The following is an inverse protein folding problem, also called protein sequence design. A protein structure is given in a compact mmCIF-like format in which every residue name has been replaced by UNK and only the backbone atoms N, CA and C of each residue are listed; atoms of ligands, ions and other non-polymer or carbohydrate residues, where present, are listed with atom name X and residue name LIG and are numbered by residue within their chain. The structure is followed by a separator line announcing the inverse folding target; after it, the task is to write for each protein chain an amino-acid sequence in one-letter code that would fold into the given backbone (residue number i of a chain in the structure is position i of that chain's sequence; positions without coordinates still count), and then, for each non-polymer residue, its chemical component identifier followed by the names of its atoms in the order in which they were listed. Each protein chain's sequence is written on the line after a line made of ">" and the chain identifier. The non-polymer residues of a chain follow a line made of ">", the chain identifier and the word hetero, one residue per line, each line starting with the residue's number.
data_IF_289679874664
#
_entry.id   IF_289679874664
#
_cell.length_a   1.000
_cell.length_b   1.000
_cell.length_c   1.000
_cell.angle_alpha   90.00
_cell.angle_beta   90.00
_cell.angle_gamma   90.00
#
_symmetry.space_group_name_H-M   'P 1'
#
loop_
_entity.id
_entity.type
_entity.pdbx_description
1 polymer ?
#
# COMPACT_ATOMS: atom_id res chain seq x y z
N UNK A 1 -55.57 -30.50 42.74
CA UNK A 1 -56.18 -29.46 42.17
C UNK A 1 -55.11 -28.36 42.53
N UNK A 2 -54.01 -27.66 41.82
CA UNK A 2 -53.48 -26.58 41.57
C UNK A 2 -52.77 -26.46 40.80
N UNK A 3 -52.60 -26.20 39.83
CA UNK A 3 -52.14 -25.50 38.31
C UNK A 3 -50.64 -24.85 38.72
N UNK A 4 -49.81 -25.04 38.45
CA UNK A 4 -48.21 -23.88 38.57
C UNK A 4 -47.99 -23.82 37.29
N UNK A 5 -48.59 -22.78 36.48
CA UNK A 5 -47.86 -22.38 34.89
C UNK A 5 -46.58 -21.53 35.15
N UNK A 6 -45.51 -21.72 34.73
CA UNK A 6 -44.17 -21.29 34.93
C UNK A 6 -44.11 -20.34 33.66
N UNK A 7 -44.53 -19.20 33.93
CA UNK A 7 -44.02 -18.06 32.57
C UNK A 7 -42.43 -17.90 32.31
N UNK A 8 -42.23 -18.49 30.92
CA UNK A 8 -40.80 -18.03 30.55
C UNK A 8 -41.02 -16.80 29.74
N UNK A 9 -40.77 -15.73 30.11
CA UNK A 9 -40.65 -14.56 29.31
C UNK A 9 -39.42 -14.81 28.69
N UNK A 10 -39.76 -14.23 27.65
CA UNK A 10 -38.80 -14.28 26.56
C UNK A 10 -37.53 -12.78 26.55
N UNK A 11 -36.49 -12.76 26.65
CA UNK A 11 -35.23 -11.77 26.68
C UNK A 11 -35.73 -11.19 25.56
N UNK A 12 -36.26 -9.57 25.69
CA UNK A 12 -36.07 -9.34 24.51
C UNK A 12 -34.90 -8.52 24.21
N UNK A 13 -34.29 -9.10 23.18
CA UNK A 13 -32.78 -8.44 22.90
C UNK A 13 -33.31 -7.20 22.19
N UNK A 14 -32.43 -5.87 22.98
CA UNK A 14 -32.62 -4.66 22.60
C UNK A 14 -32.47 -4.22 20.83
N UNK A 15 -33.05 -3.77 20.40
CA UNK A 15 -32.96 -3.33 19.39
C UNK A 15 -31.62 -2.62 18.92
N UNK A 16 -30.52 -2.94 17.99
CA UNK A 16 -29.41 -2.42 17.57
C UNK A 16 -29.66 -1.23 17.32
N UNK A 17 -28.82 -0.11 17.95
CA UNK A 17 -29.74 1.16 17.89
C UNK A 17 -29.25 2.04 16.95
N UNK A 18 -30.27 2.36 15.82
CA UNK A 18 -30.52 2.78 14.87
C UNK A 18 -29.07 4.23 14.29
N UNK A 19 -28.56 3.61 12.76
CA UNK A 19 -27.58 3.93 12.95
C UNK A 19 -27.44 5.53 12.61
N UNK A 20 -26.62 6.41 13.25
CA UNK A 20 -26.46 7.86 13.23
C UNK A 20 -27.13 8.64 12.23
N UNK A 21 -27.47 9.46 12.16
CA UNK A 21 -28.08 10.29 10.89
C UNK A 21 -26.79 10.60 10.18
N UNK A 22 -26.77 10.50 8.85
CA UNK A 22 -25.68 11.36 7.67
C UNK A 22 -25.14 12.10 8.11
N UNK A 23 -25.95 13.12 8.48
CA UNK A 23 -25.24 14.35 9.32
C UNK A 23 -24.50 14.43 10.36
N UNK A 24 -24.75 13.50 11.36
CA UNK A 24 -23.87 13.76 12.62
C UNK A 24 -22.48 12.59 11.83
N UNK A 25 -22.71 11.69 11.14
CA UNK A 25 -21.41 10.99 10.77
C UNK A 25 -20.59 11.69 9.83
N UNK A 26 -20.83 12.61 9.13
CA UNK A 26 -20.51 13.85 8.47
C UNK A 26 -19.83 14.66 9.73
N UNK A 27 -20.93 15.16 10.59
CA UNK A 27 -20.18 16.56 11.46
C UNK A 27 -18.88 16.11 11.88
N UNK A 28 -19.02 14.68 12.44
CA UNK A 28 -17.76 13.67 13.50
C UNK A 28 -16.73 13.05 12.75
N UNK A 29 -16.56 12.95 11.34
CA UNK A 29 -15.87 12.82 10.20
C UNK A 29 -14.99 14.27 10.35
N UNK A 30 -15.65 15.47 10.30
CA UNK A 30 -14.93 16.41 9.30
C UNK A 30 -14.85 17.32 11.08
N UNK A 31 -15.27 16.92 12.09
CA UNK A 31 -14.65 17.16 13.08
C UNK A 31 -13.55 16.76 13.55
N UNK A 32 -12.99 15.47 13.44
CA UNK A 32 -12.43 14.53 14.41
C UNK A 32 -10.76 14.87 13.92
N UNK A 33 -10.25 15.40 12.55
CA UNK A 33 -8.53 16.21 12.54
C UNK A 33 -8.70 17.60 13.22
N UNK A 34 -10.08 18.20 13.45
CA UNK A 34 -9.96 19.48 14.12
C UNK A 34 -10.07 19.23 15.57
N UNK A 35 -10.64 18.08 16.53
CA UNK A 35 -10.58 17.79 17.79
C UNK A 35 -9.05 17.02 18.19
N UNK A 36 -8.31 16.65 16.83
CA UNK A 36 -7.08 15.82 16.94
C UNK A 36 -5.93 16.35 17.33
N UNK A 37 -6.36 17.93 15.90
CA UNK A 37 -5.10 19.14 16.17
C UNK A 37 -5.15 19.86 17.59
N UNK A 38 -6.70 20.01 18.37
CA UNK A 38 -6.74 20.63 19.57
C UNK A 38 -6.33 19.86 21.02
N UNK A 39 -5.94 18.42 20.73
CA UNK A 39 -5.34 17.45 21.50
C UNK A 39 -4.03 17.35 21.56
N UNK A 40 -3.70 18.26 20.47
CA UNK A 40 -2.26 18.28 19.80
C UNK A 40 -1.44 18.98 21.11
N UNK A 41 -0.17 18.54 21.35
CA UNK A 41 0.40 19.56 22.18
C UNK A 41 0.88 20.85 21.57
N UNK A 42 0.53 22.27 21.86
CA UNK A 42 0.87 23.48 20.65
C UNK A 42 1.51 23.78 20.74
N UNK A 43 2.99 23.62 21.41
CA UNK A 43 4.77 24.16 21.46
C UNK A 43 5.27 22.92 19.78
N UNK A 44 4.96 22.18 19.99
CA UNK A 44 5.58 20.75 19.28
C UNK A 44 4.65 20.79 17.63
N UNK A 45 3.67 21.19 18.08
CA UNK A 45 2.56 21.37 16.93
C UNK A 45 3.34 22.92 15.78
N UNK A 46 3.30 23.56 16.52
CA UNK A 46 3.49 24.81 15.61
C UNK A 46 4.89 24.77 15.54
N UNK A 47 5.84 24.39 16.15
CA UNK A 47 7.43 23.86 15.60
C UNK A 47 7.07 23.10 14.14
N UNK A 48 6.49 22.12 14.22
CA UNK A 48 6.60 20.93 13.33
C UNK A 48 5.84 21.62 11.99
N UNK A 49 4.73 22.40 12.43
CA UNK A 49 4.39 23.50 11.20
C UNK A 49 5.03 24.32 10.55
N UNK A 50 5.60 25.14 11.55
CA UNK A 50 6.65 25.84 11.11
C UNK A 50 7.95 25.17 10.06
N UNK A 51 8.38 24.02 10.36
CA UNK A 51 9.76 23.09 9.83
C UNK A 51 8.56 22.48 8.73
N UNK A 52 7.52 22.22 8.34
CA UNK A 52 6.86 21.51 7.47
C UNK A 52 6.81 22.55 6.27
N UNK A 53 6.15 23.86 6.69
CA UNK A 53 6.26 25.34 5.75
C UNK A 53 7.07 25.59 4.95
N UNK A 54 8.78 25.83 5.82
CA UNK A 54 9.89 25.73 5.67
C UNK A 54 10.63 24.85 4.77
N UNK A 55 10.22 23.67 4.80
CA UNK A 55 10.78 22.59 4.12
C UNK A 55 9.86 22.78 2.85
N UNK A 56 8.52 22.83 2.49
CA UNK A 56 7.83 23.54 1.26
C UNK A 56 8.48 24.48 0.30
N UNK A 57 8.09 25.31 1.54
CA UNK A 57 9.02 26.59 0.73
C UNK A 57 10.26 26.41 -0.31
N UNK A 58 11.55 25.76 0.61
CA UNK A 58 12.56 25.02 -0.10
C UNK A 58 12.50 24.13 -1.29
N UNK A 59 11.17 23.34 -0.68
CA UNK A 59 10.71 22.65 -2.20
C UNK A 59 10.20 23.47 -3.32
N UNK A 60 9.46 24.23 -3.16
CA UNK A 60 9.36 25.17 -4.27
C UNK A 60 10.05 25.76 -4.88
N UNK A 61 11.14 26.38 -4.22
CA UNK A 61 12.36 27.07 -4.77
C UNK A 61 13.00 25.94 -5.43
N UNK A 62 13.47 24.95 -4.97
CA UNK A 62 14.18 23.51 -5.73
C UNK A 62 13.12 23.04 -7.10
N UNK A 63 12.03 23.09 -7.12
CA UNK A 63 11.10 22.70 -8.09
C UNK A 63 10.98 23.90 -9.33
N UNK A 64 11.52 24.96 -8.98
CA UNK A 64 11.77 25.81 -9.54
C UNK A 64 12.83 25.91 -10.51
N UNK A 65 13.85 25.62 -9.77
CA UNK A 65 15.07 25.70 -10.36
C UNK A 65 16.00 24.55 -11.26
N UNK A 66 14.99 23.21 -10.64
CA UNK A 66 15.48 22.06 -11.16
C UNK A 66 14.42 21.75 -12.54
N UNK A 67 13.47 22.27 -13.35
CA UNK A 67 12.89 22.30 -14.16
C UNK A 67 11.87 21.11 -14.42
N UNK A 68 10.88 21.04 -13.29
CA UNK A 68 9.95 19.70 -13.17
C UNK A 68 9.12 19.41 -14.82
N UNK A 69 9.79 18.52 -15.56
CA UNK A 69 9.24 18.36 -16.60
C UNK A 69 7.43 18.06 -16.57
N UNK A 70 6.71 17.01 -15.58
CA UNK A 70 5.42 16.90 -15.51
C UNK A 70 5.20 15.91 -16.98
N UNK A 71 5.89 15.19 -16.74
CA UNK A 71 6.00 14.33 -18.09
C UNK A 71 5.09 13.30 -18.23
N UNK A 72 4.61 12.50 -16.82
CA UNK A 72 2.73 11.92 -16.65
C UNK A 72 2.17 12.26 -16.81
N UNK A 73 1.59 13.66 -16.05
CA UNK A 73 0.49 14.51 -16.04
C UNK A 73 0.52 14.66 -17.70
N UNK A 74 1.12 14.98 -18.44
CA UNK A 74 1.36 15.24 -20.18
C UNK A 74 0.79 13.73 -20.86
N UNK A 75 1.50 13.13 -20.50
CA UNK A 75 0.63 11.53 -21.14
C UNK A 75 -0.85 11.37 -20.38
N UNK A 76 -1.28 11.64 -18.77
CA UNK A 76 -2.70 11.21 -18.58
C UNK A 76 -3.73 12.28 -19.33
N UNK A 77 -3.23 13.52 -19.86
CA UNK A 77 -3.82 14.82 -20.34
C UNK A 77 -3.98 14.06 -22.14
N UNK A 78 -2.76 13.47 -22.49
CA UNK A 78 -2.70 12.99 -23.99
C UNK A 78 -3.61 11.50 -23.72
N UNK A 79 -4.03 10.87 -23.28
CA UNK A 79 -4.69 9.33 -22.85
C UNK A 79 -6.05 10.39 -23.13
N UNK A 80 -6.44 10.95 -21.92
CA UNK A 80 -7.60 11.85 -21.59
C UNK A 80 -8.45 12.63 -22.86
N UNK A 81 -7.35 13.07 -23.82
CA UNK A 81 -7.40 13.97 -25.16
C UNK A 81 -7.86 12.80 -26.00
N UNK A 82 -7.29 11.40 -25.90
CA UNK A 82 -7.95 10.65 -27.16
C UNK A 82 -9.08 10.00 -26.77
N UNK A 83 -9.09 9.63 -25.47
CA UNK A 83 -10.92 9.56 -25.59
C UNK A 83 -11.74 10.53 -25.96
N UNK A 84 -11.64 12.09 -25.07
CA UNK A 84 -12.43 13.04 -26.06
C UNK A 84 -12.82 13.46 -26.93
N UNK A 85 -12.20 12.91 -28.35
CA UNK A 85 -11.62 13.43 -29.02
C UNK A 85 -11.93 12.05 -30.35
N UNK A 86 -11.94 10.32 -29.40
CA UNK A 86 -12.42 9.45 -30.02
C UNK A 86 -11.00 9.01 -30.90
N UNK A 87 -9.95 9.53 -31.43
CA UNK A 87 -8.27 9.15 -31.54
C UNK A 87 -8.04 7.54 -30.37
N UNK A 88 -7.26 7.40 -31.20
CA UNK A 88 -6.42 6.12 -31.29
C UNK A 88 -5.82 5.86 -29.74
N UNK A 89 -5.92 5.80 -28.93
CA UNK A 89 -5.11 5.72 -27.45
C UNK A 89 -4.03 4.83 -27.18
N UNK A 90 -3.90 3.58 -27.78
CA UNK A 90 -2.32 3.09 -28.03
C UNK A 90 -1.90 3.37 -29.19
N UNK A 91 -2.10 4.11 -30.09
CA UNK A 91 -0.76 4.92 -30.73
C UNK A 91 -0.41 6.47 -30.46
N UNK A 92 -0.89 6.75 -29.58
CA UNK A 92 -0.70 7.99 -29.02
C UNK A 92 1.23 7.96 -28.77
N UNK A 93 1.83 8.41 -29.07
CA UNK A 93 3.18 9.39 -28.63
C UNK A 93 3.32 10.48 -27.96
N UNK A 94 3.59 11.01 -26.66
CA UNK A 94 3.97 12.41 -26.67
C UNK A 94 5.15 12.80 -25.38
N UNK A 95 5.15 13.69 -25.86
CA UNK A 95 6.58 14.41 -24.80
C UNK A 95 8.13 14.37 -25.88
N UNK A 96 9.20 14.41 -25.24
CA UNK A 96 10.81 14.83 -25.82
C UNK A 96 10.76 12.76 -26.12
N UNK A 97 10.35 12.11 -25.18
CA UNK A 97 10.95 10.91 -25.05
C UNK A 97 10.26 9.96 -25.94
N UNK A 98 8.91 9.88 -26.57
CA UNK A 98 8.06 9.11 -27.01
C UNK A 98 7.37 8.08 -26.26
N UNK A 99 6.79 9.09 -24.97
CA UNK A 99 5.70 7.77 -24.28
C UNK A 99 4.93 7.76 -24.68
N UNK A 100 4.12 6.29 -24.73
CA UNK A 100 3.22 5.55 -24.96
C UNK A 100 2.11 5.91 -23.56
N UNK A 101 0.72 5.65 -24.13
CA UNK A 101 -0.38 5.08 -23.25
C UNK A 101 0.17 3.63 -22.61
N UNK A 102 0.05 3.83 -21.27
CA UNK A 102 0.53 2.23 -20.65
C UNK A 102 -1.05 1.95 -19.49
N UNK A 103 -1.80 2.74 -19.41
CA UNK A 103 -2.73 2.40 -18.49
C UNK A 103 -3.89 1.57 -19.56
N UNK A 104 -4.69 1.04 -18.17
CA UNK A 104 -5.97 0.64 -19.30
C UNK A 104 -7.29 1.64 -19.51
N UNK A 105 -8.16 1.62 -20.62
CA UNK A 105 -9.03 2.44 -20.52
C UNK A 105 -9.85 3.13 -19.77
N UNK A 106 -9.70 2.12 -19.11
CA UNK A 106 -10.94 2.85 -17.47
C UNK A 106 -10.07 4.26 -16.95
N UNK A 107 -8.55 4.15 -16.83
CA UNK A 107 -8.25 5.48 -16.29
C UNK A 107 -8.08 6.54 -17.45
N UNK A 108 -7.94 6.14 -18.75
CA UNK A 108 -7.98 6.99 -19.80
C UNK A 108 -9.26 7.63 -19.79
N UNK A 109 -10.61 7.34 -19.64
CA UNK A 109 -11.11 7.92 -19.17
C UNK A 109 -11.66 9.04 -17.68
N UNK A 110 -11.13 8.48 -16.96
CA UNK A 110 -10.97 9.49 -15.74
C UNK A 110 -9.89 10.74 -15.95
N UNK A 111 -9.22 10.47 -17.02
CA UNK A 111 -7.74 11.65 -17.67
C UNK A 111 -8.93 12.51 -18.65
N UNK A 112 -10.15 12.35 -19.04
CA UNK A 112 -10.77 13.32 -19.73
C UNK A 112 -10.91 14.49 -19.16
N UNK A 113 -10.89 14.83 -18.05
CA UNK A 113 -11.45 16.37 -17.47
C UNK A 113 -10.33 17.16 -17.25
N UNK A 114 -9.18 16.34 -17.45
CA UNK A 114 -7.67 17.30 -17.44
C UNK A 114 -7.07 18.40 -18.36
N UNK A 115 -8.33 17.34 -19.61
CA UNK A 115 -8.21 17.82 -20.81
C UNK A 115 -8.83 19.86 -21.10
N UNK A 116 -9.88 19.77 -20.40
CA UNK A 116 -10.76 21.50 -19.88
C UNK A 116 -10.11 22.38 -19.52
N UNK A 117 -8.72 21.99 -18.82
CA UNK A 117 -7.35 22.81 -18.10
C UNK A 117 -6.32 23.34 -19.02
N UNK A 118 -5.86 24.39 -19.14
CA UNK A 118 -4.43 24.86 -19.23
C UNK A 118 -3.67 24.09 -18.30
N UNK A 119 -2.49 23.72 -19.26
CA UNK A 119 -1.33 22.78 -18.54
C UNK A 119 -0.94 23.50 -17.46
N UNK A 120 -0.67 24.98 -17.32
CA UNK A 120 0.26 25.50 -16.27
C UNK A 120 -0.84 25.28 -15.08
N UNK A 121 -2.27 25.61 -15.08
CA UNK A 121 -3.04 25.29 -13.89
C UNK A 121 -3.01 23.54 -13.71
N UNK A 122 -3.05 23.00 -14.50
CA UNK A 122 -2.83 21.34 -14.03
C UNK A 122 -1.55 21.05 -13.41
N UNK A 123 -0.19 21.78 -14.08
CA UNK A 123 0.79 22.18 -13.20
C UNK A 123 0.74 21.93 -11.74
N UNK A 124 0.34 23.24 -11.22
CA UNK A 124 -0.34 23.97 -9.89
C UNK A 124 -1.64 22.66 -9.01
N UNK A 125 -2.19 22.50 -9.68
CA UNK A 125 -3.09 21.64 -9.08
C UNK A 125 -2.74 20.60 -9.02
N UNK A 126 -2.32 19.37 -9.74
CA UNK A 126 -1.66 18.10 -9.38
C UNK A 126 -0.69 18.02 -8.68
N UNK A 127 0.57 19.41 -8.18
CA UNK A 127 1.23 19.27 -6.93
C UNK A 127 0.35 19.52 -6.14
N UNK A 128 -0.35 20.50 -6.36
CA UNK A 128 -0.99 20.77 -4.36
C UNK A 128 -1.54 19.87 -4.06
N UNK A 129 -2.17 18.71 -4.79
CA UNK A 129 -3.21 17.51 -5.34
C UNK A 129 -2.39 16.53 -4.33
N UNK A 130 -1.16 16.10 -4.93
CA UNK A 130 -0.61 15.38 -4.38
C UNK A 130 0.14 15.53 -3.33
N UNK A 131 0.86 17.05 -2.68
CA UNK A 131 0.79 17.17 -1.33
C UNK A 131 -0.31 16.82 -0.32
N UNK A 132 -1.92 17.08 -0.63
CA UNK A 132 -2.83 16.61 -0.16
C UNK A 132 -2.84 15.23 -0.13
N UNK A 133 -2.71 14.68 -1.18
CA UNK A 133 -2.87 12.96 -0.67
C UNK A 133 -1.48 12.22 0.00
N UNK A 134 -0.26 13.27 -0.35
CA UNK A 134 0.79 12.88 1.02
C UNK A 134 0.17 12.98 2.53
N UNK A 135 -0.09 14.04 2.52
CA UNK A 135 -0.95 14.14 3.67
C UNK A 135 -1.84 13.11 4.28
N UNK A 136 -2.75 12.78 3.34
CA UNK A 136 -3.66 11.72 3.48
C UNK A 136 -3.34 10.26 3.50
N UNK A 137 -1.72 10.11 2.79
CA UNK A 137 -1.08 8.93 2.81
C UNK A 137 -1.04 8.63 4.35
N UNK A 138 -0.63 9.64 4.21
CA UNK A 138 0.33 9.63 5.83
C UNK A 138 -0.74 9.32 7.21
N UNK A 139 -1.73 10.20 6.94
CA UNK A 139 -2.83 9.83 8.05
C UNK A 139 -3.31 8.45 7.81
N UNK A 140 -3.68 8.04 7.10
CA UNK A 140 -3.92 6.18 6.49
C UNK A 140 -2.45 5.54 7.86
N UNK A 141 -1.49 6.28 6.88
CA UNK A 141 -0.23 5.13 7.93
C UNK A 141 -0.21 5.64 9.24
N UNK A 142 -0.73 6.51 9.82
CA UNK A 142 -0.38 6.89 11.17
C UNK A 142 -1.73 5.51 11.60
N UNK A 143 -2.82 5.33 11.24
CA UNK A 143 -4.04 4.85 11.63
C UNK A 143 -3.93 3.28 11.35
N UNK A 144 -3.13 3.01 9.86
CA UNK A 144 -2.71 1.62 9.92
C UNK A 144 -2.02 1.21 11.29
N UNK A 145 -0.77 1.88 11.14
CA UNK A 145 0.09 1.30 12.61
C UNK A 145 -0.35 1.42 13.65
N UNK A 146 -1.48 2.00 14.01
CA UNK A 146 -2.43 2.07 15.57
C UNK A 146 -1.49 3.09 16.21
N UNK A 147 -0.47 3.91 15.58
CA UNK A 147 0.55 4.21 16.19
C UNK A 147 0.29 5.27 17.96
N UNK A 148 0.91 4.69 18.41
CA UNK A 148 1.16 4.39 19.89
C UNK A 148 0.32 5.64 20.75
N UNK A 149 0.65 6.81 20.65
CA UNK A 149 0.93 8.62 21.10
C UNK A 149 -0.49 9.25 20.00
N UNK A 150 -1.53 8.87 20.20
CA UNK A 150 -2.45 9.53 19.59
C UNK A 150 -2.89 10.70 19.30
N UNK A 151 -2.29 11.77 20.70
CA UNK A 151 -2.20 12.84 20.32
C UNK A 151 -0.55 13.44 19.39
N UNK A 152 0.14 13.13 19.07
CA UNK A 152 1.38 13.35 18.48
C UNK A 152 0.79 12.40 16.95
N UNK A 153 0.09 12.29 16.46
CA UNK A 153 -0.53 11.76 15.59
C UNK A 153 -0.55 13.02 14.36
N UNK A 154 -0.92 14.07 14.46
CA UNK A 154 -1.19 15.54 13.95
C UNK A 154 0.26 16.22 13.54
N UNK A 155 0.90 16.07 14.47
CA UNK A 155 2.28 16.27 14.58
C UNK A 155 2.79 15.66 13.15
N UNK A 156 3.20 14.21 13.56
CA UNK A 156 3.34 13.40 12.43
C UNK A 156 2.91 13.30 11.29
N UNK A 157 1.55 13.49 11.26
CA UNK A 157 1.19 14.04 10.14
C UNK A 157 1.90 15.15 9.05
N UNK A 158 1.96 16.49 9.88
CA UNK A 158 2.78 17.82 8.99
C UNK A 158 3.89 17.71 8.78
N UNK A 159 4.74 16.48 9.90
CA UNK A 159 6.15 16.73 9.36
C UNK A 159 6.40 15.75 8.31
N UNK A 160 5.65 14.36 8.50
CA UNK A 160 6.12 14.00 7.05
C UNK A 160 5.28 14.48 5.95
N UNK A 161 4.57 15.05 5.91
CA UNK A 161 3.91 15.86 4.58
C UNK A 161 4.60 16.81 4.27
N UNK A 162 5.27 17.71 5.11
CA UNK A 162 6.60 18.56 4.72
C UNK A 162 7.75 17.96 4.12
N UNK A 163 8.37 17.11 4.90
CA UNK A 163 9.47 16.09 4.47
C UNK A 163 9.43 15.71 3.99
N UNK A 164 8.23 14.88 3.71
CA UNK A 164 8.18 13.70 2.86
C UNK A 164 8.40 13.57 1.27
N UNK A 165 8.35 15.30 0.64
CA UNK A 165 8.38 15.81 -0.50
C UNK A 165 9.84 15.33 -0.64
N UNK A 166 10.90 15.04 -0.08
CA UNK A 166 12.40 14.82 -0.03
C UNK A 166 12.43 13.62 -0.13
N UNK A 167 11.66 12.24 0.21
CA UNK A 167 11.84 10.78 -0.08
C UNK A 167 11.92 10.98 -1.76
N UNK A 168 13.00 9.92 -1.58
CA UNK A 168 13.23 10.17 -3.66
C UNK A 168 11.42 9.78 -4.13
N UNK A 169 11.01 8.70 -3.95
CA UNK A 169 9.80 8.06 -4.53
C UNK A 169 9.02 9.55 -4.81
N UNK A 170 8.92 9.68 -3.55
CA UNK A 170 7.77 11.06 -3.22
C UNK A 170 8.27 11.92 -4.50
N UNK A 171 9.32 12.72 -4.21
CA UNK A 171 9.85 13.62 -5.20
C UNK A 171 9.59 13.74 -6.59
N UNK A 172 10.16 12.34 -7.07
CA UNK A 172 9.88 11.96 -8.64
C UNK A 172 8.39 11.70 -8.66
N UNK A 173 7.22 11.45 -7.94
CA UNK A 173 6.04 11.50 -7.95
C UNK A 173 5.70 12.75 -8.07
N UNK A 174 5.96 13.85 -7.69
CA UNK A 174 5.72 14.97 -7.85
C UNK A 174 6.44 15.57 -8.97
N UNK A 175 7.53 15.94 -9.28
CA UNK A 175 8.27 16.08 -10.36
C UNK A 175 7.86 15.46 -11.90
N UNK A 176 6.86 14.24 -11.97
CA UNK A 176 6.69 13.80 -12.58
C UNK A 176 5.11 13.95 -13.21
N UNK A 177 4.47 14.24 -11.70
CA UNK A 177 2.83 14.32 -11.96
C UNK A 177 1.71 13.22 -11.84
N UNK A 178 2.63 12.51 -11.14
CA UNK A 178 2.07 10.95 -11.31
C UNK A 178 1.13 10.77 -10.36
N UNK A 179 0.47 9.74 -10.03
CA UNK A 179 -1.29 9.53 -9.74
C UNK A 179 -0.54 8.12 -8.53
N UNK A 180 0.54 8.02 -7.96
CA UNK A 180 0.33 6.79 -7.45
C UNK A 180 -0.21 7.25 -5.92
N UNK A 181 0.48 8.04 -5.42
CA UNK A 181 -0.13 8.60 -3.65
C UNK A 181 -1.94 8.46 -4.07
N UNK A 182 -2.59 8.61 -4.82
CA UNK A 182 -4.24 8.76 -5.39
C UNK A 182 -4.81 7.40 -4.77
N UNK A 183 -3.66 6.24 -5.63
CA UNK A 183 -3.94 5.12 -5.59
C UNK A 183 -3.43 4.14 -4.21
N UNK A 184 -2.08 4.83 -3.63
CA UNK A 184 -1.70 4.08 -2.05
C UNK A 184 -3.14 4.82 -1.49
N UNK A 185 -3.85 5.80 -1.68
CA UNK A 185 -4.68 6.15 -0.52
C UNK A 185 -5.98 5.51 -0.55
N UNK A 186 -6.55 5.47 -2.09
CA UNK A 186 -7.54 4.48 -2.24
C UNK A 186 -7.53 3.09 -1.59
N UNK A 187 -6.26 2.26 -1.55
CA UNK A 187 -5.91 0.93 -0.57
C UNK A 187 -5.83 1.18 0.62
N UNK A 188 -5.09 1.53 0.95
CA UNK A 188 -4.81 2.20 2.23
C UNK A 188 -6.43 3.16 2.97
N UNK A 189 -6.95 3.28 2.68
CA UNK A 189 -8.13 3.95 2.94
C UNK A 189 -9.69 2.53 2.89
N UNK A 190 -8.92 1.83 2.04
CA UNK A 190 -9.67 0.47 1.58
C UNK A 190 -9.70 0.15 3.28
N UNK A 191 -8.22 -0.10 3.33
CA UNK A 191 -7.35 -1.68 4.32
C UNK A 191 -7.92 -1.01 5.77
N UNK A 192 -8.25 0.02 6.06
CA UNK A 192 -8.00 0.46 7.28
C UNK A 192 -9.88 0.93 7.90
N UNK A 193 -10.30 0.20 6.90
CA UNK A 193 -12.06 0.32 7.02
C UNK A 193 -11.98 -1.16 7.93
N UNK A 194 -13.09 -1.11 9.02
CA UNK A 194 -13.37 -2.59 9.36
C UNK A 194 -14.23 -3.40 8.13
N UNK A 195 -13.66 -4.52 8.41
CA UNK A 195 -13.56 -5.95 7.53
C UNK A 195 -15.07 -6.17 7.67
N UNK A 196 -16.15 -5.84 8.49
CA UNK A 196 -17.87 -5.71 8.39
C UNK A 196 -18.01 -5.18 7.02
N UNK A 197 -16.96 -3.93 6.70
CA UNK A 197 -18.18 -2.85 5.99
C UNK A 197 -18.70 -3.78 4.52
N UNK A 198 -19.27 -3.72 3.76
CA UNK A 198 -20.29 -4.01 2.59
C UNK A 198 -18.89 -4.06 1.38
N UNK A 199 -18.71 -2.16 1.50
CA UNK A 199 -17.82 -1.84 0.50
C UNK A 199 -16.54 -2.01 0.43
N UNK A 200 -15.91 -2.55 1.60
CA UNK A 200 -14.82 -3.01 1.73
C UNK A 200 -14.35 -3.73 0.45
N UNK A 201 -13.07 -3.75 -0.14
CA UNK A 201 -12.99 -3.82 -1.82
C UNK A 201 -13.21 -2.74 -2.85
N UNK A 202 -13.84 -2.14 -2.73
CA UNK A 202 -14.53 -1.09 -3.76
C UNK A 202 -13.40 -0.34 -4.29
N UNK A 203 -12.26 0.29 -3.23
CA UNK A 203 -11.36 1.28 -3.79
C UNK A 203 -10.10 0.64 -3.90
N UNK A 204 -9.89 -0.54 -3.82
CA UNK A 204 -8.80 -1.37 -3.96
C UNK A 204 -9.37 -2.20 -5.65
N UNK A 205 -10.71 -2.14 -5.90
CA UNK A 205 -10.79 -2.66 -7.29
C UNK A 205 -11.14 -1.84 -8.38
N UNK A 206 -11.42 -0.68 -8.07
CA UNK A 206 -11.03 0.78 -8.49
C UNK A 206 -9.60 1.06 -8.90
N UNK A 207 -8.84 1.22 -7.91
CA UNK A 207 -7.14 1.27 -8.01
C UNK A 207 -7.05 0.35 -8.88
N UNK A 208 -7.39 -1.16 -8.83
CA UNK A 208 -6.84 -1.99 -9.79
C UNK A 208 -7.34 -2.10 -11.32
N UNK A 209 -8.34 -0.82 -11.40
CA UNK A 209 -8.99 -0.97 -12.90
C UNK A 209 -7.99 0.77 -13.79
N UNK A 210 -7.94 1.33 -12.27
CA UNK A 210 -7.38 2.68 -13.37
C UNK A 210 -4.98 1.80 -13.28
N UNK A 211 -4.91 0.94 -12.41
CA UNK A 211 -3.59 0.34 -12.90
C UNK A 211 -3.28 -1.37 -11.81
N UNK A 212 -3.25 -1.86 -12.86
CA UNK A 212 -3.14 -3.35 -12.15
C UNK A 212 -2.21 -3.98 -11.20
N UNK A 213 -1.06 -3.05 -10.63
CA UNK A 213 -0.45 -3.79 -9.32
C UNK A 213 -1.43 -3.56 -8.20
N UNK A 214 -2.34 -2.59 -7.77
CA UNK A 214 -3.13 -2.48 -7.14
C UNK A 214 -3.95 -4.17 -6.70
N UNK A 215 -3.79 -4.64 -7.83
CA UNK A 215 -4.82 -6.16 -7.98
C UNK A 215 -4.50 -6.82 -7.03
N UNK A 216 -2.45 -6.37 -6.32
CA UNK A 216 -2.25 -7.97 -5.45
C UNK A 216 -3.09 -7.79 -4.09
N UNK A 217 -3.44 -6.50 -4.01
CA UNK A 217 -4.01 -6.45 -2.87
C UNK A 217 -5.52 -7.06 -2.59
N UNK A 218 -6.10 -7.16 -3.80
CA UNK A 218 -7.64 -8.25 -3.45
C UNK A 218 -6.69 -9.94 -3.10
N UNK A 219 -5.73 -9.98 -3.84
CA UNK A 219 -4.89 -11.54 -3.80
C UNK A 219 -4.53 -11.37 -2.03
N UNK A 220 -4.10 -10.31 -1.93
CA UNK A 220 -4.31 -10.14 -0.30
C UNK A 220 -5.35 -10.45 0.94
N UNK A 221 -6.38 -9.57 0.64
CA UNK A 221 -7.61 -10.05 1.29
C UNK A 221 -8.16 -11.36 1.06
N UNK A 222 -7.96 -11.86 0.09
CA UNK A 222 -8.08 -13.15 0.06
C UNK A 222 -7.13 -14.18 0.83
N UNK A 223 -5.99 -14.17 0.35
CA UNK A 223 -5.16 -15.17 1.29
C UNK A 223 -5.14 -14.57 3.10
N UNK A 224 -5.57 -13.48 3.54
CA UNK A 224 -5.75 -13.19 4.90
C UNK A 224 -7.16 -13.75 5.19
N UNK A 225 -7.86 -14.56 4.20
CA UNK A 225 -9.32 -14.52 4.88
C UNK A 225 -10.30 -13.65 4.93
N UNK A 226 -10.42 -12.51 4.14
CA UNK A 226 -11.42 -11.53 3.82
C UNK A 226 -11.89 -11.68 2.28
N UNK A 227 -12.45 -12.71 2.05
CA UNK A 227 -12.91 -13.57 0.74
C UNK A 227 -13.90 -12.83 0.24
N UNK A 228 -15.05 -12.03 1.43
CA UNK A 228 -16.22 -10.70 0.41
C UNK A 228 -15.57 -9.97 0.18
N UNK A 229 -14.38 -8.70 0.67
CA UNK A 229 -13.64 -8.04 0.53
C UNK A 229 -12.90 -8.34 -1.27
N UNK A 230 -11.96 -9.39 -0.95
CA UNK A 230 -11.67 -9.94 -1.84
C UNK A 230 -12.52 -10.21 -3.20
N UNK A 231 -13.35 -10.51 -3.20
CA UNK A 231 -14.53 -11.09 -4.01
C UNK A 231 -15.09 -9.31 -4.52
N UNK A 232 -15.68 -8.20 -3.51
CA UNK A 232 -15.90 -7.02 -4.16
C UNK A 232 -14.99 -6.36 -4.43
N UNK A 233 -13.57 -6.38 -4.68
CA UNK A 233 -12.32 -6.08 -5.18
C UNK A 233 -12.75 -6.14 -6.78
N UNK A 234 -12.54 -8.06 -6.78
CA UNK A 234 -12.36 -7.99 -7.59
C UNK A 234 -13.43 -8.06 -9.04
N UNK A 235 -15.23 -7.61 -8.16
CA UNK A 235 -16.02 -7.09 -9.09
C UNK A 235 -16.31 -6.00 -9.50
N UNK A 236 -15.63 -4.93 -8.61
CA UNK A 236 -15.63 -3.82 -8.87
C UNK A 236 -14.23 -3.49 -10.05
N UNK A 237 -13.14 -4.45 -10.39
CA UNK A 237 -12.64 -4.17 -11.30
C UNK A 237 -13.11 -4.66 -12.12
N UNK A 238 -13.79 -5.87 -12.24
CA UNK A 238 -14.68 -5.90 -13.34
C UNK A 238 -15.63 -5.23 -14.32
N UNK A 239 -16.20 -4.41 -13.07
CA UNK A 239 -17.08 -3.08 -13.72
C UNK A 239 -16.53 -1.82 -14.23
N UNK A 240 -14.80 -2.10 -13.80
CA UNK A 240 -14.04 -0.85 -14.46
C UNK A 240 -13.65 -1.92 -15.82
N UNK A 241 -13.39 -2.81 -15.86
CA UNK A 241 -13.11 -3.28 -17.45
C UNK A 241 -14.56 -3.33 -18.15
N UNK A 242 -15.66 -3.56 -17.54
CA UNK A 242 -17.16 -3.50 -18.61
C UNK A 242 -17.47 -2.18 -19.08
N UNK A 243 -17.12 -1.04 -17.90
CA UNK A 243 -17.19 -0.10 -18.44
C UNK A 243 -15.90 0.53 -19.73
N UNK A 244 -14.77 -0.11 -19.44
CA UNK A 244 -14.09 0.30 -20.85
C UNK A 244 -14.46 -0.49 -21.71
N UNK A 245 -15.21 -1.46 -21.86
CA UNK A 245 -15.26 -2.40 -22.86
C UNK A 245 -16.48 -1.66 -23.50
N UNK A 246 -17.83 -0.81 -22.77
CA UNK A 246 -18.57 -0.37 -23.34
C UNK A 246 -18.10 1.00 -24.11
N UNK A 247 -17.03 1.57 -23.43
CA UNK A 247 -17.41 3.07 -23.83
C UNK A 247 -15.79 3.04 -24.90
N UNK A 248 -15.01 2.24 -25.20
CA UNK A 248 -14.00 2.02 -25.74
C UNK A 248 -13.28 0.83 -25.92
N UNK A 249 -14.68 0.10 -26.81
CA UNK A 249 -14.17 -1.42 -26.76
C UNK A 249 -12.90 -1.83 -27.73
N UNK A 250 -12.16 -1.35 -28.44
CA UNK A 250 -11.49 -1.45 -29.79
C UNK A 250 -9.50 -1.47 -28.67
N UNK A 251 -10.32 -0.12 -27.84
CA UNK A 251 -8.65 0.09 -26.70
C UNK A 251 -8.52 -1.44 -25.59
N UNK A 252 -9.94 -1.54 -24.88
CA UNK A 252 -9.93 -2.27 -24.12
C UNK A 252 -9.60 -3.61 -24.65
N UNK A 253 -9.79 -4.19 -25.95
CA UNK A 253 -9.78 -5.74 -26.43
C UNK A 253 -7.98 -5.66 -26.71
N UNK A 254 -7.66 -4.52 -27.42
CA UNK A 254 -6.18 -4.44 -27.50
C UNK A 254 -5.73 -4.31 -26.54
N UNK A 255 -5.70 -3.58 -25.29
CA UNK A 255 -5.04 -3.67 -23.74
C UNK A 255 -4.91 -4.82 -23.63
N UNK A 256 -6.34 -6.03 -23.37
CA UNK A 256 -6.12 -6.88 -22.59
C UNK A 256 -5.38 -8.06 -23.35
N UNK A 257 -5.12 -8.23 -24.81
CA UNK A 257 -5.12 -8.91 -25.78
C UNK A 257 -3.79 -8.53 -26.47
N UNK A 258 -3.05 -7.90 -26.37
CA UNK A 258 -1.66 -6.96 -26.96
C UNK A 258 -1.04 -6.35 -26.32
N UNK A 259 -1.23 -5.15 -25.71
CA UNK A 259 -0.23 -4.03 -25.03
C UNK A 259 -0.49 -4.42 -24.09
N UNK A 260 -0.93 -5.17 -22.52
CA UNK A 260 -0.66 -5.55 -21.67
C UNK A 260 0.77 -6.41 -21.42
N UNK A 261 0.62 -7.22 -22.57
CA UNK A 261 1.64 -8.57 -22.74
C UNK A 261 3.17 -7.63 -23.43
N UNK A 262 2.95 -6.48 -24.10
CA UNK A 262 4.19 -6.24 -24.92
C UNK A 262 4.89 -4.44 -23.54
N UNK A 263 5.98 -5.59 -23.23
CA UNK A 263 6.72 -4.92 -21.64
C UNK A 263 7.38 -3.61 -22.83
N UNK A 264 7.92 -3.94 -23.80
CA UNK A 264 9.09 -2.59 -24.59
C UNK A 264 8.12 -1.87 -24.67
N UNK A 265 6.96 -1.60 -24.34
CA UNK A 265 6.34 -0.42 -24.76
C UNK A 265 6.10 0.63 -23.55
N UNK A 266 6.35 0.06 -22.23
CA UNK A 266 5.96 0.43 -21.07
C UNK A 266 7.85 1.11 -20.60
N UNK A 267 8.54 0.43 -21.00
CA UNK A 267 9.90 0.64 -20.98
C UNK A 267 11.01 0.22 -20.81
N UNK A 268 11.99 0.32 -20.31
CA UNK A 268 13.20 -0.52 -20.82
C UNK A 268 13.77 -1.42 -19.44
N UNK A 269 13.59 -1.89 -19.14
CA UNK A 269 14.00 -3.17 -18.18
C UNK A 269 15.09 -2.69 -17.22
N UNK A 270 16.02 -3.05 -17.87
CA UNK A 270 17.39 -2.50 -17.09
C UNK A 270 17.82 -1.29 -16.59
N UNK A 271 17.01 -0.24 -17.19
CA UNK A 271 17.46 1.15 -16.85
C UNK A 271 17.31 1.28 -14.82
N UNK A 272 18.00 2.13 -14.15
CA UNK A 272 18.12 2.28 -12.98
C UNK A 272 16.36 2.86 -12.51
N UNK A 273 16.24 3.44 -12.77
CA UNK A 273 14.76 3.67 -12.56
C UNK A 273 13.76 2.47 -12.60
N UNK A 274 14.01 1.29 -13.13
CA UNK A 274 13.07 0.19 -12.87
C UNK A 274 13.73 -0.20 -11.51
N UNK A 275 12.99 0.03 -10.62
CA UNK A 275 13.57 -0.64 -8.95
C UNK A 275 12.59 -1.91 -8.74
N UNK A 276 11.74 -3.03 -9.69
CA UNK A 276 11.52 -4.17 -9.75
C UNK A 276 13.04 -5.19 -9.17
N UNK A 277 12.25 -6.25 -9.18
CA UNK A 277 12.95 -8.04 -8.83
C UNK A 277 13.67 -8.04 -10.27
N UNK A 278 12.82 -7.50 -11.22
CA UNK A 278 13.37 -7.90 -12.69
C UNK A 278 14.12 -7.19 -13.07
N UNK A 279 14.10 -5.46 -12.78
CA UNK A 279 15.13 -5.04 -13.31
C UNK A 279 16.55 -4.85 -12.54
N UNK A 280 16.35 -5.44 -11.33
CA UNK A 280 17.98 -5.79 -10.49
C UNK A 280 18.05 -6.80 -11.02
N UNK A 281 17.66 -7.91 -11.48
CA UNK A 281 17.96 -9.48 -12.26
C UNK A 281 18.54 -8.92 -13.40
N UNK A 282 17.63 -7.79 -14.50
CA UNK A 282 18.79 -7.43 -15.65
C UNK A 282 20.09 -6.64 -15.50
N UNK A 283 20.29 -6.08 -14.13
CA UNK A 283 21.62 -5.28 -14.37
C UNK A 283 22.40 -6.41 -13.08
N UNK A 284 21.98 -7.29 -12.59
CA UNK A 284 22.89 -8.71 -12.17
C UNK A 284 23.46 -9.52 -12.82
N UNK A 285 22.73 -9.91 -13.92
CA UNK A 285 22.74 -10.53 -15.08
C UNK A 285 23.32 -10.10 -16.44
N UNK A 286 23.70 -8.43 -16.19
CA UNK A 286 23.87 -8.05 -17.46
C UNK A 286 23.18 -8.14 -19.24
N UNK A 287 22.14 -8.44 -18.50
CA UNK A 287 21.12 -8.54 -19.61
C UNK A 287 20.20 -7.47 -19.89
N UNK A 288 19.79 -7.02 -21.00
CA UNK A 288 18.64 -6.54 -21.37
C UNK A 288 17.08 -7.08 -21.11
N UNK A 289 17.26 -8.63 -21.06
CA UNK A 289 16.37 -9.69 -20.93
C UNK A 289 16.69 -10.50 -20.15
N UNK A 290 16.13 -10.80 -19.05
CA UNK A 290 16.76 -11.65 -18.25
C UNK A 290 16.18 -12.94 -18.37
N UNK A 291 15.20 -12.86 -18.72
CA UNK A 291 13.64 -13.79 -19.15
C UNK A 291 13.41 -15.23 -18.11
N UNK A 292 13.37 -16.09 -17.91
CA UNK A 292 13.14 -16.91 -17.41
C UNK A 292 13.54 -17.21 -15.65
N UNK A 293 14.62 -16.52 -15.69
CA UNK A 293 15.71 -17.05 -14.24
C UNK A 293 14.97 -15.22 -13.70
N UNK A 294 14.58 -14.61 -13.92
CA UNK A 294 13.88 -12.97 -13.31
C UNK A 294 12.63 -13.46 -12.94
N UNK A 295 11.92 -14.06 -13.47
CA UNK A 295 10.67 -14.60 -13.32
C UNK A 295 10.44 -15.34 -12.42
N UNK A 296 11.15 -16.92 -12.48
CA UNK A 296 11.33 -17.26 -11.53
C UNK A 296 11.60 -17.14 -9.85
N UNK A 297 12.39 -16.29 -10.42
CA UNK A 297 13.50 -15.27 -9.15
C UNK A 297 12.35 -14.44 -8.53
N UNK A 298 11.46 -13.26 -9.19
CA UNK A 298 10.33 -12.60 -8.92
C UNK A 298 8.79 -13.36 -8.74
N UNK A 299 8.52 -14.34 -8.84
CA UNK A 299 7.53 -15.25 -8.53
C UNK A 299 7.68 -16.17 -7.08
N UNK A 300 9.28 -16.69 -6.97
CA UNK A 300 9.62 -16.67 -5.65
C UNK A 300 9.81 -15.64 -4.19
N UNK A 301 9.77 -14.58 -4.78
CA UNK A 301 10.11 -13.23 -4.08
C UNK A 301 8.16 -12.99 -3.94
N UNK A 302 7.50 -12.95 -4.63
CA UNK A 302 5.67 -12.91 -4.67
C UNK A 302 5.25 -14.22 -3.15
N UNK A 303 5.72 -15.38 -3.69
CA UNK A 303 4.67 -16.28 -2.66
C UNK A 303 5.76 -16.00 -1.68
N UNK A 304 6.83 -16.02 -1.18
CA UNK A 304 7.30 -15.36 0.17
C UNK A 304 6.75 -14.52 0.56
N UNK A 305 6.49 -12.89 -0.49
CA UNK A 305 6.43 -11.99 0.03
C UNK A 305 4.79 -11.61 1.02
N UNK A 306 4.12 -12.98 -0.27
CA UNK A 306 2.63 -12.98 -0.02
C UNK A 306 2.73 -13.89 1.45
N UNK A 307 3.11 -14.95 1.67
CA UNK A 307 3.62 -15.66 2.65
C UNK A 307 3.72 -14.99 4.36
N UNK A 308 4.46 -13.85 4.09
CA UNK A 308 5.04 -13.48 5.22
C UNK A 308 3.69 -11.87 5.22
N UNK A 309 3.44 -11.37 4.46
CA UNK A 309 1.98 -11.02 4.86
C UNK A 309 0.98 -11.11 5.19
N UNK A 310 0.44 -12.28 4.75
CA UNK A 310 -0.83 -13.33 5.13
C UNK A 310 0.05 -13.96 6.82
N UNK A 311 1.22 -14.14 7.17
CA UNK A 311 1.78 -14.92 8.01
C UNK A 311 1.33 -13.45 9.08
N UNK A 312 1.77 -12.21 9.11
CA UNK A 312 1.98 -11.01 9.72
C UNK A 312 0.41 -10.79 10.11
N UNK A 313 -0.95 -10.75 9.38
CA UNK A 313 -1.87 -10.55 9.34
C UNK A 313 -1.99 -11.76 10.04
N UNK A 314 -2.17 -12.87 10.01
CA UNK A 314 -3.01 -13.50 11.12
C UNK A 314 -2.44 -13.59 12.39
N UNK A 315 -0.86 -12.86 12.56
CA UNK A 315 -0.39 -12.88 13.62
C UNK A 315 -0.98 -12.15 15.29
N UNK A 316 -2.35 -11.67 14.79
CA UNK A 316 -2.66 -10.21 15.72
C UNK A 316 -2.31 -10.59 17.42
N UNK A 317 -3.10 -12.08 17.33
CA UNK A 317 -2.76 -12.36 19.04
C UNK A 317 -1.60 -12.07 19.79
N UNK A 318 -0.89 -12.27 18.99
CA UNK A 318 1.10 -12.00 19.75
C UNK A 318 1.49 -10.91 19.08
N UNK A 319 1.59 -10.16 17.72
CA UNK A 319 1.99 -9.00 16.52
C UNK A 319 1.49 -8.39 16.80
N UNK A 320 1.87 -7.35 18.19
CA UNK A 320 1.79 -5.60 17.91
C UNK A 320 1.87 -5.23 16.10
N UNK A 321 0.66 -4.55 15.95
CA UNK A 321 0.28 -3.88 14.36
C UNK A 321 1.02 -5.11 13.59
N UNK A 322 0.59 -6.45 13.82
CA UNK A 322 0.02 -7.58 12.77
C UNK A 322 -0.28 -6.74 11.23
N UNK A 323 -1.36 -5.64 11.16
CA UNK A 323 -2.13 -5.73 10.03
C UNK A 323 -1.19 -4.33 9.30
N UNK A 324 -0.32 -3.97 10.11
CA UNK A 324 0.39 -2.94 9.01
C UNK A 324 1.15 -3.34 8.64
N UNK A 325 1.99 -4.52 9.59
CA UNK A 325 3.23 -5.52 8.84
C UNK A 325 2.59 -6.05 7.83
N UNK A 326 1.58 -6.48 7.96
CA UNK A 326 1.11 -7.83 6.74
C UNK A 326 0.45 -6.84 5.38
N UNK A 327 -0.15 -5.29 5.62
CA UNK A 327 -0.46 -4.33 4.30
C UNK A 327 0.95 -4.18 3.63
N UNK A 328 2.17 -3.64 4.88
CA UNK A 328 3.39 -3.22 4.34
C UNK A 328 3.93 -4.32 3.57
N UNK A 329 4.30 -5.23 3.69
CA UNK A 329 4.94 -6.36 3.01
C UNK A 329 4.06 -6.91 1.71
N UNK A 330 2.77 -6.88 1.88
CA UNK A 330 2.24 -6.48 0.28
C UNK A 330 2.26 -5.91 -0.51
N UNK A 331 2.73 -4.34 0.39
CA UNK A 331 3.31 -3.35 -0.73
C UNK A 331 4.11 -3.50 -1.29
N UNK A 332 5.13 -3.94 -0.55
CA UNK A 332 6.35 -4.02 -0.75
C UNK A 332 6.68 -5.13 -1.86
N UNK A 333 5.52 -6.19 -1.65
CA UNK A 333 5.54 -7.49 -2.51
C UNK A 333 5.16 -7.11 -3.46
N UNK A 334 4.08 -6.34 -4.14
CA UNK A 334 3.88 -5.96 -5.29
C UNK A 334 4.39 -5.01 -6.21
N UNK A 335 5.69 -3.62 -5.89
CA UNK A 335 6.24 -3.27 -6.33
C UNK A 335 7.54 -4.21 -6.45
N UNK A 336 7.96 -5.30 -5.95
CA UNK A 336 8.81 -6.08 -6.35
C UNK A 336 8.69 -6.51 -7.82
N UNK A 337 7.50 -7.36 -7.26
CA UNK A 337 7.07 -8.49 -8.33
C UNK A 337 6.58 -7.98 -9.54
N UNK A 338 6.53 -6.20 -9.69
CA UNK A 338 5.92 -5.60 -10.84
C UNK A 338 7.03 -5.93 -12.38
N UNK A 339 6.60 -6.89 -13.83
CA UNK A 339 6.88 -6.59 -14.54
C UNK A 339 8.46 -5.51 -14.74
N UNK A 340 7.80 -4.24 -14.22
CA UNK A 340 8.35 -2.93 -14.21
C UNK A 340 8.07 -1.85 -12.91
N UNK A 341 8.91 -1.17 -12.53
CA UNK A 341 8.72 -0.73 -10.90
C UNK A 341 9.25 0.55 -10.85
N UNK A 342 8.52 2.06 -11.75
CA UNK A 342 9.40 3.05 -11.15
C UNK A 342 9.83 3.42 -9.68
N UNK A 343 10.93 4.01 -9.66
CA UNK A 343 11.12 4.71 -8.45
C UNK A 343 9.81 5.38 -7.55
N UNK A 344 9.20 5.62 -8.46
CA UNK A 344 8.27 6.51 -8.07
C UNK A 344 6.46 5.89 -7.64
N UNK A 345 6.91 4.34 -8.06
CA UNK A 345 5.92 3.40 -7.66
C UNK A 345 6.13 3.08 -6.02
N UNK A 346 6.84 3.39 -5.37
CA UNK A 346 7.63 3.13 -4.17
C UNK A 346 7.40 4.11 -3.00
N UNK A 347 6.25 4.97 -3.34
CA UNK A 347 5.69 5.79 -2.34
C UNK A 347 4.67 4.81 -1.07
N UNK A 348 4.99 3.78 -0.87
CA UNK A 348 5.16 2.70 -0.07
C UNK A 348 5.88 2.71 0.85
N UNK A 349 7.25 3.45 0.67
CA UNK A 349 8.12 4.25 1.57
C UNK A 349 7.35 4.90 2.75
N UNK A 350 6.19 6.20 2.25
CA UNK A 350 5.77 6.33 4.02
C UNK A 350 5.49 5.54 4.38
N UNK A 351 3.92 4.21 4.65
CA UNK A 351 3.47 3.85 5.54
C UNK A 351 4.68 2.83 5.86
N UNK A 352 6.09 2.14 5.01
CA UNK A 352 7.02 1.15 5.77
C UNK A 352 7.45 2.01 7.34
N UNK A 353 8.06 3.50 6.53
CA UNK A 353 8.59 4.50 7.51
C UNK A 353 7.50 4.81 8.81
N UNK A 354 6.64 4.81 8.72
CA UNK A 354 5.61 5.45 9.75
C UNK A 354 5.30 3.98 10.96
N UNK A 355 5.25 2.60 9.83
CA UNK A 355 5.62 1.57 10.83
C UNK A 355 6.91 1.42 11.58
N UNK A 356 7.69 1.15 11.08
CA UNK A 356 9.34 1.04 11.68
C UNK A 356 9.35 2.45 12.66
N UNK A 357 8.77 3.26 12.69
CA UNK A 357 9.03 4.41 13.89
C UNK A 357 8.18 4.14 14.70
N UNK A 358 7.13 3.55 14.32
CA UNK A 358 5.85 3.13 15.67
C UNK A 358 6.68 2.28 16.43
N UNK A 359 7.15 1.12 15.87
CA UNK A 359 8.30 0.41 16.18
C UNK A 359 9.39 0.58 17.12
N UNK A 360 9.89 1.72 16.57
CA UNK A 360 11.61 2.06 17.14
C UNK A 360 10.71 3.33 18.30
N UNK A 361 9.59 3.82 18.40
CA UNK A 361 8.77 4.48 19.93
C UNK A 361 8.62 3.63 20.63
N UNK A 362 7.80 2.78 20.26
CA UNK A 362 7.45 1.76 21.52
C UNK A 362 8.96 1.14 22.02
N UNK A 363 10.15 0.82 21.23
CA UNK A 363 11.23 0.55 21.40
C UNK A 363 12.06 1.35 22.82
N UNK A 364 12.04 2.88 22.34
CA UNK A 364 12.51 3.40 23.20
C UNK A 364 11.76 3.60 24.42
N UNK A 365 10.53 3.56 25.09
CA UNK A 365 9.92 3.72 25.72
C UNK A 365 10.36 2.57 27.03
N UNK A 366 10.91 1.73 26.39
CA UNK A 366 11.46 0.57 27.04
C UNK A 366 12.81 0.67 28.22
N UNK A 367 12.51 0.07 29.54
CA UNK A 367 13.73 0.37 30.54
C UNK A 367 15.29 0.12 29.60
N UNK A 368 16.43 1.25 30.06
CA UNK A 368 17.51 1.37 29.04
C UNK A 368 18.29 -0.29 29.35
N UNK A 369 18.25 -1.35 30.02
CA UNK A 369 19.05 -2.49 30.27
C UNK A 369 18.24 -3.63 29.30
N UNK A 370 17.19 -3.39 28.38
CA UNK A 370 16.50 -3.96 27.88
C UNK A 370 16.22 -3.68 26.53
N UNK A 371 16.86 -2.55 26.19
CA UNK A 371 16.69 -1.24 25.18
C UNK A 371 17.61 -1.73 24.39
N UNK A 372 17.23 -2.71 22.55
CA UNK A 372 17.72 -3.25 22.03
C UNK A 372 18.22 -2.49 20.15
N UNK A 373 17.65 -1.23 19.86
CA UNK A 373 17.93 -0.05 19.42
C UNK A 373 17.55 -0.56 18.02
N UNK A 374 17.20 -1.68 17.71
CA UNK A 374 16.89 -2.20 16.46
C UNK A 374 16.02 -1.24 15.36
N UNK A 375 15.04 -1.54 15.65
CA UNK A 375 13.77 -0.41 15.35
C UNK A 375 14.47 1.13 15.07
N UNK A 376 14.96 1.37 15.60
CA UNK A 376 15.49 2.54 15.06
C UNK A 376 16.42 2.71 14.25
N UNK A 377 17.50 1.73 14.13
CA UNK A 377 18.39 1.48 13.26
C UNK A 377 17.54 0.99 12.04
N UNK A 378 16.93 -0.06 12.01
CA UNK A 378 15.72 -0.52 10.50
C UNK A 378 15.27 1.23 10.01
N UNK A 379 14.82 1.55 11.09
CA UNK A 379 13.92 3.13 10.41
C UNK A 379 15.03 3.92 10.06
N UNK A 380 16.30 4.06 10.48
CA UNK A 380 17.19 5.06 9.88
C UNK A 380 17.55 4.43 8.56
N UNK A 381 18.00 3.40 8.47
CA UNK A 381 18.68 2.98 7.43
C UNK A 381 17.58 3.20 5.91
N UNK A 382 16.07 2.57 6.55
CA UNK A 382 15.26 3.04 5.18
C UNK A 382 15.19 3.94 5.10
N UNK A 383 15.10 5.22 5.96
CA UNK A 383 14.79 6.44 5.83
C UNK A 383 16.39 7.02 4.87
N UNK A 384 17.32 6.49 5.13
CA UNK A 384 18.45 7.28 4.44
C UNK A 384 18.24 6.81 2.75
N UNK A 385 18.10 5.48 2.83
CA UNK A 385 18.20 4.26 1.15
C UNK A 385 17.12 5.39 0.14
N UNK A 386 16.02 6.14 0.89
CA UNK A 386 14.85 6.56 0.25
C UNK A 386 15.20 7.95 0.33
N UNK A 387 16.24 8.72 1.12
CA UNK A 387 16.46 10.01 1.06
C UNK A 387 17.82 10.36 0.24
N UNK A 388 18.29 8.86 -0.15
CA UNK A 388 19.94 9.03 -0.43
C UNK A 388 19.95 9.61 -2.40
N UNK A 389 18.84 9.20 -3.06
CA UNK A 389 18.97 9.54 -4.51
C UNK A 389 20.42 8.94 -4.75
N UNK A 390 21.08 7.76 -4.32
CA UNK A 390 22.37 7.31 -4.64
C UNK A 390 21.89 6.49 -5.98
N UNK A 391 21.23 5.44 -6.80
CA UNK A 391 20.79 5.07 -7.93
C UNK A 391 21.35 6.21 -8.84
N UNK A 392 20.76 7.31 -8.79
CA UNK A 392 20.55 8.60 -9.84
C UNK A 392 22.72 9.19 -10.10
N UNK A 393 23.18 9.05 -8.67
CA UNK A 393 24.34 9.24 -8.49
C UNK A 393 25.02 8.58 -9.11
N UNK A 394 24.94 7.11 -9.79
CA UNK A 394 25.74 6.05 -10.55
C UNK A 394 25.68 6.36 -11.91
N UNK A 395 25.06 7.13 -12.67
CA UNK A 395 24.95 7.79 -14.11
C UNK A 395 25.35 6.74 -14.76
N UNK A 396 24.63 5.70 -15.32
CA UNK A 396 25.39 5.00 -16.42
C UNK A 396 24.67 5.06 -17.61
N UNK A 397 24.87 5.73 -18.71
CA UNK A 397 23.63 5.93 -19.69
C UNK A 397 23.38 4.77 -20.58
N UNK A 398 22.71 4.68 -21.54
CA UNK A 398 22.41 3.72 -21.86
C UNK A 398 22.18 2.15 -21.44
N UNK A 399 23.04 1.57 -22.32
CA UNK A 399 23.65 -0.17 -22.04
C UNK A 399 24.37 -0.34 -21.28
N UNK A 400 25.74 0.80 -20.94
CA UNK A 400 26.52 0.57 -19.67
C UNK A 400 25.88 0.66 -18.39
N UNK A 401 24.60 0.71 -18.62
CA UNK A 401 23.72 0.32 -17.31
C UNK A 401 23.98 -1.10 -16.61
N UNK A 402 24.30 -1.93 -17.69
CA UNK A 402 24.14 -3.35 -17.82
C UNK A 402 25.75 -3.76 -17.33
N UNK A 403 26.47 -3.38 -18.04
CA UNK A 403 28.36 -3.04 -17.30
C UNK A 403 28.62 -2.81 -16.09
N UNK A 404 27.99 -2.54 -15.01
CA UNK A 404 28.22 -1.39 -13.85
C UNK A 404 28.94 -2.96 -13.27
N UNK A 405 29.80 -2.49 -12.60
CA UNK A 405 30.62 -3.34 -11.62
C UNK A 405 29.80 -3.82 -10.29
N UNK A 406 30.09 -4.75 -9.37
CA UNK A 406 29.37 -4.94 -8.58
C UNK A 406 28.96 -3.80 -7.45
N UNK A 407 29.60 -2.83 -7.60
CA UNK A 407 29.40 -1.54 -5.85
C UNK A 407 28.76 -0.83 -6.55
N UNK A 408 28.41 -0.49 -7.93
CA UNK A 408 27.73 0.37 -8.31
C UNK A 408 26.35 -0.47 -8.84
N UNK A 409 26.45 -1.62 -8.59
CA UNK A 409 25.02 -2.29 -8.49
C UNK A 409 24.16 -2.02 -7.39
N UNK A 410 24.80 -2.01 -6.39
CA UNK A 410 24.58 -1.78 -5.19
C UNK A 410 23.37 -0.50 -4.90
N UNK A 411 23.68 0.48 -5.05
CA UNK A 411 23.25 1.75 -4.90
C UNK A 411 21.93 1.61 -6.28
N UNK A 412 21.96 0.99 -7.52
CA UNK A 412 21.78 1.10 -8.11
C UNK A 412 19.94 0.13 -8.22
N UNK A 413 19.84 -0.17 -7.05
CA UNK A 413 19.01 -1.64 -6.92
C UNK A 413 18.85 -1.46 -5.72
N UNK A 414 18.99 -0.21 -5.18
CA UNK A 414 18.98 -0.16 -3.45
C UNK A 414 16.95 -0.15 -3.07
N UNK A 415 16.03 -0.56 -3.52
CA UNK A 415 14.78 -0.10 -3.17
C UNK A 415 14.55 -2.14 -3.30
N UNK A 416 14.70 -2.59 -4.59
CA UNK A 416 14.65 -4.05 -4.29
C UNK A 416 15.48 -4.66 -2.37
N UNK A 417 16.82 -4.16 -2.65
CA UNK A 417 17.70 -4.54 -1.24
C UNK A 417 16.73 -3.91 0.02
N UNK A 418 15.95 -3.03 -0.05
CA UNK A 418 14.98 -2.59 0.80
C UNK A 418 14.46 -3.21 1.55
N UNK A 419 13.63 -3.72 -0.06
CA UNK A 419 11.90 -4.42 0.19
C UNK A 419 12.36 -5.66 0.32
N UNK A 420 13.41 -6.66 0.14
CA UNK A 420 13.79 -7.57 0.51
C UNK A 420 14.27 -7.92 2.13
N UNK A 421 15.15 -7.52 2.62
CA UNK A 421 15.16 -6.52 3.64
C UNK A 421 14.21 -6.35 4.88
N UNK A 422 13.07 -5.50 4.22
CA UNK A 422 11.54 -5.50 5.22
C UNK A 422 11.02 -6.87 5.24
N UNK A 423 10.82 -7.38 4.10
CA UNK A 423 10.28 -8.64 4.12
C UNK A 423 11.05 -9.69 5.35
N UNK A 424 12.27 -9.78 5.48
CA UNK A 424 13.30 -10.82 6.11
C UNK A 424 13.04 -10.42 7.55
N UNK A 425 12.96 -8.91 7.65
CA UNK A 425 12.93 -8.21 8.92
C UNK A 425 11.52 -8.40 9.63
N UNK A 426 10.33 -8.71 8.61
CA UNK A 426 8.78 -9.20 9.54
C UNK A 426 8.75 -10.22 9.56
N UNK A 427 9.10 -11.73 8.90
CA UNK A 427 9.52 -12.78 8.78
C UNK A 427 10.40 -13.14 10.32
N UNK A 428 11.33 -12.90 10.41
CA UNK A 428 12.33 -12.36 11.69
C UNK A 428 11.43 -12.11 13.07
N UNK A 429 11.08 -10.76 12.67
CA UNK A 429 9.82 -10.33 13.93
C UNK A 429 9.04 -11.27 14.27
N UNK A 430 7.91 -12.16 13.19
CA UNK A 430 6.88 -12.66 13.97
C UNK A 430 7.26 -14.02 14.15
N UNK A 431 8.18 -14.40 13.64
CA UNK A 431 8.97 -15.98 14.41
C UNK A 431 9.32 -15.36 15.48
N UNK A 432 9.68 -14.51 16.20
CA UNK A 432 10.40 -14.31 17.32
C UNK A 432 9.41 -13.85 18.49
N UNK A 433 8.32 -13.32 17.92
CA UNK A 433 7.26 -13.31 18.95
C UNK A 433 6.40 -14.14 19.38
N UNK A 434 6.27 -15.31 17.77
CA UNK A 434 5.48 -16.47 18.27
C UNK A 434 6.30 -17.34 19.25
N UNK A 435 7.69 -17.88 19.50
CA UNK A 435 8.46 -17.97 20.05
C UNK A 435 8.45 -17.48 21.36
N UNK A 436 8.54 -16.27 22.09
CA UNK A 436 7.83 -15.81 23.14
C UNK A 436 6.25 -15.89 23.59
N UNK A 437 5.53 -15.61 22.37
CA UNK A 437 4.31 -16.47 22.82
C UNK A 437 4.26 -18.07 22.93
N UNK A 438 5.18 -18.71 23.20
CA UNK A 438 4.66 -20.43 23.28
C UNK A 438 4.11 -21.08 22.19
N UNK A 439 3.67 -20.46 21.37
CA UNK A 439 2.53 -20.83 20.42
C UNK A 439 3.05 -21.66 19.15
N UNK A 440 2.64 -23.05 19.04
CA UNK A 440 3.10 -24.26 18.14
C UNK A 440 3.16 -23.63 16.98
N UNK A 441 3.64 -24.85 15.76
CA UNK A 441 4.35 -23.72 14.55
C UNK A 441 2.67 -25.00 14.01
N UNK A 442 1.60 -24.17 13.31
CA UNK A 442 0.64 -24.62 12.70
C UNK A 442 0.15 -25.91 13.26
N UNK A 443 -1.25 -25.61 13.65
CA UNK A 443 -1.91 -26.34 14.02
C UNK A 443 -2.70 -27.05 12.78
N UNK A 444 -2.44 -28.06 12.05
CA UNK A 444 -3.19 -28.60 11.48
C UNK A 444 -4.39 -29.15 11.65
N UNK A 445 -5.41 -28.42 11.03
CA UNK A 445 -7.04 -29.12 11.44
C UNK A 445 -6.99 -30.35 12.21
N UNK A 446 -6.88 -30.48 13.47
CA UNK A 446 -7.17 -31.47 14.37
C UNK A 446 -8.08 -32.36 13.61
N UNK A 447 -7.94 -33.73 13.12
CA UNK A 447 -9.04 -34.87 12.82
C UNK A 447 -10.21 -34.38 13.94
N UNK A 448 -11.13 -33.80 13.73
CA UNK A 448 -12.87 -34.64 15.04
C UNK A 448 -12.14 -36.41 15.22
N UNK A 449 -11.78 -35.66 16.49
CA UNK A 449 -11.97 -37.03 17.28
C UNK A 449 -13.26 -37.56 17.44
N UNK A 450 -13.97 -38.33 17.16
CA UNK A 450 -15.10 -38.91 16.92
C UNK A 450 -15.87 -39.53 18.06
N UNK A 451 -15.55 -38.89 19.20
CA UNK A 451 -16.11 -39.19 20.42
C UNK A 451 -17.77 -39.06 20.50
N UNK A 452 -18.54 -40.22 19.91
CA UNK A 452 -19.78 -40.40 20.23
C UNK A 452 -20.19 -40.95 21.68
N UNK A 453 -21.59 -40.06 22.13
CA UNK A 453 -21.74 -40.91 23.44
C UNK A 453 -22.98 -41.52 23.56
N UNK A 454 -22.92 -42.17 23.15
CA UNK A 454 -23.49 -43.86 23.90
C UNK A 454 -23.32 -44.91 24.12
N UNK A 455 -22.92 -45.29 25.06
CA UNK A 455 -23.29 -46.41 26.22
C UNK A 455 -24.07 -46.29 26.78
N UNK A 456 -25.14 -47.25 26.49
CA UNK A 456 -26.25 -47.02 27.97
C UNK A 456 -26.28 -47.76 28.84
N UNK A 457 -27.25 -47.26 30.09
CA UNK A 457 -27.34 -48.38 31.16
C UNK A 457 -26.65 -48.89 32.15
N UNK A 458 -27.07 -48.57 33.23
CA UNK A 458 -27.68 -49.11 34.10
C UNK A 458 -26.59 -49.68 35.65
N UNK A 459 -27.15 -49.17 36.57
CA UNK A 459 -27.44 -49.53 37.97
C UNK A 459 -27.60 -48.79 38.76
N UNK A 460 -29.38 -48.52 39.41
CA UNK A 460 -29.55 -47.14 40.62
C UNK A 460 -29.27 -48.60 41.98
N UNK A 461 -28.74 -47.54 43.00
CA UNK A 461 -29.28 -47.61 44.42
C UNK A 461 -28.16 -48.64 45.15
N UNK A 462 -27.87 -48.10 46.21
CA UNK A 462 -28.30 -47.17 47.36
C UNK A 462 -27.04 -47.57 48.54
N UNK A 463 -26.95 -46.36 49.73
CA UNK A 463 -26.20 -47.11 50.81
C UNK A 463 -26.68 -47.31 51.95
N UNK A 464 -26.15 -48.22 52.81
CA UNK A 464 -26.95 -48.89 54.13
C UNK A 464 -27.41 -48.04 55.09
N UNK A 465 -28.83 -48.69 56.04
CA UNK A 465 -28.81 -49.23 57.36
C UNK A 465 -30.85 -48.74 57.19
N UNK A 466 -30.63 -50.73 58.35
CA UNK A 466 -31.73 -51.21 59.13
C UNK A 466 -32.60 -51.83 58.36
#
# INVERSE_FOLDING_TARGET
>A
MTAVQDERSPVRTAPDPSPAPLSDRLRRALGAPVRALREAPRRPLLAASAVALLSLLVYAVVRHFVHTSMVDMIVYRAEGAAVANGTDLYALRVTEWNLPATYPPFAAMLFVPTTWFPVPFLRVAITLGNIGLLALLTHLSFKLAGWPRRELRPIGVILVTGLGVWLEPVFTTLRYGQINLALACLILWDLTRPDGRRSKGVAIGIAAGIKLTPGLFAVYLLVTGRIRAAFVAGLTFLGTFLLGALVLPDATWGFWTKYLYDSSRVGKTWIVDNQSMRGAFARLLHSADPGTVATLGAGLVAVAGLAVAAWAARSGRWLPRAEAWGVCCAAVTAVLISPISWTHHWVWCVPMLVLLAAEASVEHARPAGVRRLRWRAAFWATLVAFLSFAMWAAKPVGLAVLDMSPWRQLPTSVYPWVGLCFLIAAAVRIRARRRSAGAPLVRLPGQRETGGPDAARGRQQAPAAR
#
